data_IF_967873234004
#
_entry.id   IF_967873234004
#
_cell.length_a   1.000
_cell.length_b   1.000
_cell.length_c   1.000
_cell.angle_alpha   90.00
_cell.angle_beta   90.00
_cell.angle_gamma   90.00
#
_symmetry.space_group_name_H-M   'P 1'
#
loop_
_entity.id
_entity.type
_entity.pdbx_description
1 polymer ?
#
# COMPACT_ATOMS: atom_id res chain seq x y z
N UNK A 1 -8.50 22.94 -9.56
CA UNK A 1 -8.60 22.57 -7.97
C UNK A 1 -7.24 22.23 -8.05
N UNK A 2 -7.04 22.53 -6.81
CA UNK A 2 -5.22 22.47 -5.97
C UNK A 2 -5.21 20.97 -5.21
N UNK A 3 -4.17 20.49 -5.67
CA UNK A 3 -3.49 19.16 -5.43
C UNK A 3 -3.42 19.10 -3.53
N UNK A 4 -4.24 18.04 -3.10
CA UNK A 4 -4.43 18.95 -1.22
C UNK A 4 -2.76 18.00 -0.53
N UNK A 5 -2.29 19.79 0.39
CA UNK A 5 -1.25 19.62 0.94
C UNK A 5 -0.97 18.59 1.70
N UNK A 6 -1.91 18.05 2.31
CA UNK A 6 -1.76 17.14 3.16
C UNK A 6 -1.30 15.87 3.13
N UNK A 7 -1.34 15.33 1.83
CA UNK A 7 -0.76 13.97 0.95
C UNK A 7 0.32 14.66 0.50
N UNK A 8 1.16 15.95 0.96
CA UNK A 8 2.74 15.98 0.28
C UNK A 8 3.84 15.54 1.19
N UNK A 9 4.83 15.30 0.98
CA UNK A 9 6.31 15.28 1.66
C UNK A 9 6.17 16.62 1.85
N UNK A 10 6.69 17.12 3.44
CA UNK A 10 7.66 18.64 3.58
C UNK A 10 8.80 18.14 4.23
N UNK A 11 9.69 18.89 3.74
CA UNK A 11 11.27 19.03 4.52
C UNK A 11 11.42 18.51 5.53
N UNK A 12 10.57 18.56 6.78
CA UNK A 12 10.21 18.47 7.99
C UNK A 12 10.14 16.72 7.95
N UNK A 13 9.30 16.63 7.29
CA UNK A 13 9.06 15.13 7.27
C UNK A 13 10.60 14.06 7.56
N UNK A 14 10.14 12.89 8.21
CA UNK A 14 11.19 11.60 7.74
C UNK A 14 10.19 10.22 7.65
N UNK A 15 11.26 9.25 7.14
CA UNK A 15 10.08 8.02 7.09
C UNK A 15 10.28 7.66 7.78
N UNK A 16 8.59 6.88 8.36
CA UNK A 16 7.89 6.64 9.20
C UNK A 16 8.47 4.84 9.15
N UNK A 17 9.35 4.86 10.53
CA UNK A 17 9.95 2.85 10.98
C UNK A 17 9.19 2.62 10.76
N UNK A 18 9.00 1.07 10.85
CA UNK A 18 8.12 -0.01 11.14
C UNK A 18 7.90 0.13 12.90
N UNK A 19 7.12 0.60 13.55
CA UNK A 19 6.90 0.17 15.26
C UNK A 19 5.67 -0.24 15.67
N UNK A 20 5.30 -0.74 16.69
CA UNK A 20 4.50 -1.35 17.28
C UNK A 20 3.17 -0.98 17.17
N UNK A 21 2.95 0.56 17.36
CA UNK A 21 1.74 1.39 17.40
C UNK A 21 1.07 1.11 16.11
N UNK A 22 1.97 1.06 14.66
CA UNK A 22 1.66 0.46 13.56
C UNK A 22 0.38 -0.41 13.39
N UNK A 23 0.65 -1.52 14.51
CA UNK A 23 -0.62 -2.37 14.30
C UNK A 23 -2.14 -2.31 14.82
N UNK A 24 -2.33 -0.91 15.51
CA UNK A 24 -3.68 -0.08 15.52
C UNK A 24 -4.09 0.44 14.31
N UNK A 25 -3.27 0.25 13.26
CA UNK A 25 -3.65 1.48 11.88
C UNK A 25 -4.13 0.33 11.14
N UNK A 26 -5.08 0.92 9.81
CA UNK A 26 -5.11 0.11 8.72
C UNK A 26 -4.49 0.42 7.19
N UNK A 27 -4.03 -0.35 6.34
CA UNK A 27 -4.00 0.59 4.96
C UNK A 27 -5.09 0.74 4.50
N UNK A 28 -5.27 1.69 3.57
CA UNK A 28 -6.04 2.26 2.83
C UNK A 28 -5.82 1.61 1.33
N UNK A 29 -6.93 1.12 0.54
CA UNK A 29 -6.40 0.73 -1.06
C UNK A 29 -7.26 1.21 -1.63
N UNK A 30 -7.25 1.99 -2.88
CA UNK A 30 -8.04 2.53 -4.06
C UNK A 30 -8.64 1.64 -4.56
N UNK A 31 -9.65 1.54 -5.62
CA UNK A 31 -10.70 0.75 -6.50
C UNK A 31 -11.00 1.15 -7.63
N UNK A 32 -11.19 1.31 -8.84
CA UNK A 32 -12.01 2.22 -9.68
C UNK A 32 -13.10 1.93 -9.99
N UNK A 33 -13.96 0.96 -8.71
CA UNK A 33 -15.28 1.46 -8.78
C UNK A 33 -16.02 0.56 -7.30
N UNK A 34 -16.84 1.26 -6.64
CA UNK A 34 -17.49 1.20 -5.59
C UNK A 34 -18.13 -0.55 -5.41
N UNK A 35 -18.28 -1.44 -6.78
CA UNK A 35 -18.77 -2.68 -6.69
C UNK A 35 -17.78 -3.46 -6.13
N UNK A 36 -17.38 -3.33 -5.20
CA UNK A 36 -15.94 -4.12 -4.75
C UNK A 36 -16.10 -5.72 -4.54
N UNK A 37 -17.82 -6.04 -4.61
CA UNK A 37 -17.51 -7.70 -4.19
C UNK A 37 -17.96 -8.28 -5.03
N UNK A 38 -17.15 -9.63 -4.71
CA UNK A 38 -17.72 -10.93 -5.89
C UNK A 38 -19.08 -11.86 -5.27
N UNK A 39 -19.94 -11.38 -5.70
CA UNK A 39 -21.59 -11.91 -5.05
C UNK A 39 -21.57 -13.37 -4.93
N UNK A 40 -20.90 -14.54 -5.11
CA UNK A 40 -20.35 -15.26 -4.68
C UNK A 40 -20.20 -15.76 -3.34
N UNK A 41 -18.53 -15.13 -3.64
CA UNK A 41 -17.88 -15.29 -2.10
C UNK A 41 -17.73 -14.50 -1.04
N UNK A 42 -18.87 -13.20 -1.34
CA UNK A 42 -18.75 -12.15 -0.45
C UNK A 42 -17.53 -11.42 -0.45
N UNK A 43 -16.37 -11.48 -0.71
CA UNK A 43 -14.93 -11.36 -0.62
C UNK A 43 -14.75 -9.81 -2.17
N UNK A 44 -13.76 -9.31 -1.61
CA UNK A 44 -13.14 -8.29 -2.99
C UNK A 44 -12.74 -8.65 -4.06
N UNK A 45 -12.86 -8.88 -5.14
CA UNK A 45 -12.98 -8.98 -6.39
C UNK A 45 -11.61 -8.95 -6.74
N UNK A 46 -10.85 -10.01 -6.95
CA UNK A 46 -9.83 -10.45 -7.54
C UNK A 46 -8.99 -9.47 -8.33
N UNK A 47 -10.08 -8.68 -8.78
CA UNK A 47 -9.84 -7.75 -10.11
C UNK A 47 -8.47 -6.57 -9.51
N UNK A 48 -9.41 -6.27 -8.08
CA UNK A 48 -8.99 -5.11 -7.91
C UNK A 48 -7.90 -5.06 -6.72
N UNK A 49 -7.17 -6.71 -6.50
CA UNK A 49 -6.00 -6.79 -6.04
C UNK A 49 -5.19 -6.63 -7.05
N UNK A 50 -5.30 -7.36 -8.57
CA UNK A 50 -4.58 -7.21 -9.34
C UNK A 50 -4.45 -5.91 -10.03
N UNK A 51 -5.28 -5.29 -10.07
CA UNK A 51 -5.41 -4.32 -11.17
C UNK A 51 -5.43 -4.36 -12.62
N UNK A 52 -5.63 -2.92 -13.16
CA UNK A 52 -6.54 -3.25 -14.18
C UNK A 52 -5.53 -4.81 -15.73
N UNK A 53 -4.13 -4.67 -16.02
CA UNK A 53 -3.67 -5.78 -16.56
C UNK A 53 -3.47 -7.15 -15.73
N UNK A 54 -4.47 -7.33 -14.68
CA UNK A 54 -4.48 -8.80 -14.18
C UNK A 54 -3.07 -9.05 -13.41
N UNK A 55 -2.00 -8.56 -13.23
CA UNK A 55 -0.70 -8.66 -13.14
C UNK A 55 -0.15 -9.12 -11.61
N UNK A 56 0.19 -10.05 -11.75
CA UNK A 56 0.67 -10.87 -10.61
C UNK A 56 1.60 -9.58 -9.96
N UNK A 57 2.61 -8.91 -10.86
CA UNK A 57 3.89 -8.13 -10.68
C UNK A 57 3.42 -6.99 -9.43
N UNK A 58 2.15 -6.43 -9.40
CA UNK A 58 1.79 -5.72 -8.41
C UNK A 58 1.55 -6.20 -6.91
N UNK A 59 1.95 -7.42 -6.89
CA UNK A 59 2.22 -8.43 -5.53
C UNK A 59 3.40 -8.05 -5.28
N UNK A 60 4.54 -7.84 -5.93
CA UNK A 60 5.65 -7.58 -5.54
C UNK A 60 5.70 -6.42 -4.44
N UNK A 61 5.66 -5.48 -4.42
CA UNK A 61 5.18 -4.07 -4.27
C UNK A 61 4.16 -3.77 -4.61
N UNK A 62 3.07 -4.30 -3.04
CA UNK A 62 1.61 -3.87 -3.67
C UNK A 62 1.37 -2.36 -2.42
N UNK A 63 1.02 -1.42 -3.68
CA UNK A 63 1.07 -0.18 -3.03
C UNK A 63 -0.25 0.24 -2.26
N UNK A 64 -0.37 0.59 -1.49
CA UNK A 64 -1.36 1.15 0.19
C UNK A 64 -0.84 2.81 0.46
N UNK A 65 -2.02 3.00 1.55
CA UNK A 65 -1.81 4.30 2.07
C UNK A 65 -2.29 3.74 3.37
N UNK A 66 -1.56 4.96 4.10
CA UNK A 66 -1.76 4.56 5.65
C UNK A 66 -3.22 5.48 6.04
N UNK A 67 -4.22 4.80 6.36
CA UNK A 67 -5.47 5.56 7.09
C UNK A 67 -5.11 6.30 7.64
N UNK A 68 -6.04 7.45 7.94
CA UNK A 68 -5.50 8.46 9.13
C UNK A 68 -5.27 9.59 8.22
N UNK A 69 -5.02 11.08 8.03
CA UNK A 69 -4.05 11.73 7.51
C UNK A 69 -4.81 11.63 6.02
N UNK A 70 -4.31 10.17 5.54
CA UNK A 70 -5.04 10.07 4.41
C UNK A 70 -6.11 8.92 4.37
N UNK A 71 -6.85 10.08 3.64
CA UNK A 71 -8.31 9.53 4.14
C UNK A 71 -8.99 9.02 2.57
N UNK A 72 -10.09 8.23 3.38
CA UNK A 72 -11.36 7.65 2.11
C UNK A 72 -11.31 8.44 0.70
N UNK A 73 -11.52 9.89 0.92
CA UNK A 73 -11.68 10.94 0.19
C UNK A 73 -10.60 11.05 -0.42
N UNK A 74 -9.49 11.19 0.00
CA UNK A 74 -8.05 11.14 -0.76
C UNK A 74 -8.12 10.46 -1.74
N UNK A 75 -8.58 8.91 -1.82
CA UNK A 75 -8.45 7.66 -2.72
C UNK A 75 -9.32 7.92 -3.83
N UNK A 76 -10.15 9.00 -3.92
CA UNK A 76 -10.61 9.40 -5.11
C UNK A 76 -9.32 10.46 -6.03
N UNK A 77 -8.62 10.81 -5.48
CA UNK A 77 -7.20 11.36 -6.40
C UNK A 77 -6.22 10.51 -7.33
N UNK A 78 -6.63 10.59 -8.60
CA UNK A 78 -5.57 9.45 -8.96
C UNK A 78 -4.85 10.83 -9.82
N UNK A 79 -3.41 10.14 -10.40
CA UNK A 79 -2.59 10.80 -10.88
C UNK A 79 -3.11 10.67 -12.72
N UNK A 80 -3.45 11.40 -13.46
CA UNK A 80 -3.66 11.18 -14.89
C UNK A 80 -2.59 10.50 -15.43
N UNK A 81 -2.42 10.33 -16.74
CA UNK A 81 -0.96 10.08 -17.70
C UNK A 81 0.26 10.92 -17.35
N UNK A 82 -0.45 12.22 -17.53
CA UNK A 82 0.35 13.15 -17.18
C UNK A 82 1.33 13.44 -15.75
N UNK A 83 0.54 12.90 -14.72
CA UNK A 83 0.39 13.18 -13.59
C UNK A 83 1.88 12.36 -13.17
N UNK A 84 1.68 10.77 -14.19
CA UNK A 84 2.30 9.62 -13.76
C UNK A 84 3.89 10.35 -14.53
N UNK A 85 4.39 11.08 -14.60
CA UNK A 85 5.49 11.36 -14.35
C UNK A 85 6.54 11.12 -13.77
N UNK A 86 7.57 10.74 -13.84
CA UNK A 86 8.98 10.07 -13.02
C UNK A 86 9.33 10.75 -11.89
N UNK A 87 8.64 12.20 -11.91
CA UNK A 87 8.97 12.78 -11.03
C UNK A 87 7.81 12.38 -9.72
N UNK A 88 7.04 12.45 -10.21
CA UNK A 88 5.63 12.38 -9.34
C UNK A 88 5.08 11.61 -8.35
N UNK A 89 5.83 10.00 -9.19
CA UNK A 89 5.36 8.53 -8.60
C UNK A 89 7.34 8.16 -8.25
N UNK A 90 8.56 9.01 -8.41
CA UNK A 90 9.43 8.56 -8.12
C UNK A 90 9.09 8.77 -6.53
N UNK A 91 10.21 8.09 -6.01
CA UNK A 91 10.33 7.92 -4.46
C UNK A 91 10.91 9.52 -3.82
N UNK A 92 10.36 9.93 -2.81
CA UNK A 92 10.75 10.81 -2.14
C UNK A 92 11.64 10.96 -0.94
N UNK A 93 12.79 11.33 -0.88
CA UNK A 93 13.93 11.29 0.06
C UNK A 93 13.85 12.46 0.95
N UNK A 94 14.17 11.96 2.29
CA UNK A 94 13.96 13.10 3.44
C UNK A 94 14.49 14.03 3.20
N UNK A 95 14.27 15.46 3.76
CA UNK A 95 14.25 17.22 3.53
C UNK A 95 14.25 17.22 2.22
N UNK A 96 13.78 16.81 1.12
CA UNK A 96 13.40 17.10 -0.04
C UNK A 96 12.15 17.72 -0.25
N UNK A 97 12.67 18.99 -0.40
CA UNK A 97 11.46 19.92 -1.57
C UNK A 97 10.72 19.58 -2.40
N UNK A 98 9.60 19.06 -2.60
CA UNK A 98 8.63 18.98 -3.43
C UNK A 98 7.35 19.88 -4.47
N UNK A 99 7.47 20.02 -5.28
CA UNK A 99 6.48 20.57 -6.31
C UNK A 99 5.64 19.99 -6.07
N UNK A 100 4.23 20.18 -5.76
CA UNK A 100 2.95 19.87 -5.79
C UNK A 100 2.58 19.47 -7.69
N UNK A 101 2.01 18.13 -7.29
CA UNK A 101 1.01 18.18 -8.99
C UNK A 101 0.61 19.29 -9.70
N UNK A 102 0.35 19.60 -10.58
CA UNK A 102 -0.62 20.79 -11.26
C UNK A 102 -1.69 20.06 -11.49
N UNK A 103 -3.26 20.84 -12.14
CA UNK A 103 -4.54 20.58 -11.88
C UNK A 103 -4.42 19.63 -13.78
N UNK A 104 -3.45 19.75 -14.08
CA UNK A 104 -3.26 18.68 -15.74
C UNK A 104 -3.14 17.10 -14.95
N UNK A 105 -2.16 16.79 -13.81
CA UNK A 105 -1.54 15.82 -13.23
C UNK A 105 -2.23 15.14 -12.59
N UNK A 106 -3.35 15.38 -12.19
CA UNK A 106 -4.76 14.38 -11.46
C UNK A 106 -6.04 15.08 -12.02
N UNK A 107 -6.71 13.72 -11.60
CA UNK A 107 -8.29 13.82 -11.57
C UNK A 107 -9.08 13.26 -10.50
N UNK A 108 -10.17 13.62 -9.89
CA UNK A 108 -11.10 13.36 -8.74
C UNK A 108 -12.05 12.42 -9.44
N UNK A 109 -12.05 11.18 -8.75
CA UNK A 109 -12.81 9.73 -9.52
C UNK A 109 -14.58 10.24 -9.03
N UNK A 110 -15.30 10.09 -9.62
CA UNK A 110 -16.82 10.55 -9.31
C UNK A 110 -17.44 8.85 -8.70
N UNK A 111 -16.84 7.65 -9.41
CA UNK A 111 -17.02 6.25 -8.65
C UNK A 111 -15.81 5.94 -8.89
N UNK A 112 -15.37 5.44 -7.59
CA UNK A 112 -14.55 4.79 -7.05
C UNK A 112 -15.08 3.74 -5.60
N UNK A 113 -14.21 2.87 -5.02
CA UNK A 113 -14.33 2.11 -3.94
C UNK A 113 -13.09 2.44 -3.21
N UNK A 114 -12.99 1.84 -2.42
CA UNK A 114 -11.58 1.04 -1.05
C UNK A 114 -12.02 0.29 -0.30
N UNK A 115 -10.93 -0.59 -0.08
CA UNK A 115 -10.81 -1.43 0.98
C UNK A 115 -9.92 -1.06 1.79
N UNK A 116 -9.69 -2.08 3.20
CA UNK A 116 -8.80 -1.92 4.00
C UNK A 116 -8.24 -3.22 4.33
N UNK A 117 -7.16 -3.54 4.97
CA UNK A 117 -6.01 -3.86 5.57
C UNK A 117 -5.78 -3.59 7.27
N UNK A 118 -6.10 -4.32 8.20
CA UNK A 118 -5.59 -4.40 9.19
C UNK A 118 -4.40 -4.40 9.74
N UNK A 119 -2.85 -3.72 9.63
CA UNK A 119 -1.87 -3.37 10.17
C UNK A 119 -1.57 -4.57 11.07
N UNK A 120 -2.21 -4.82 12.13
CA UNK A 120 -1.92 -5.60 12.54
C UNK A 120 -2.49 -6.71 12.95
N UNK A 121 -2.99 -7.11 11.90
CA UNK A 121 -3.42 -8.85 11.11
C UNK A 121 -2.96 -9.35 9.79
N UNK A 122 -1.44 -7.99 9.01
CA UNK A 122 -1.20 -8.45 8.09
C UNK A 122 0.15 -8.61 7.72
N UNK A 123 0.64 -7.63 8.80
CA UNK A 123 2.22 -7.33 9.19
C UNK A 123 2.88 -8.81 9.80
N UNK A 124 3.91 -9.05 9.51
CA UNK A 124 4.47 -9.83 10.02
C UNK A 124 3.45 -11.59 9.49
N UNK A 125 2.62 -11.55 8.90
CA UNK A 125 2.03 -12.93 8.67
C UNK A 125 2.85 -13.69 7.70
N UNK A 126 3.34 -15.24 8.13
CA UNK A 126 3.59 -15.88 7.24
C UNK A 126 2.96 -16.91 6.07
N UNK A 127 3.68 -16.85 5.23
CA UNK A 127 2.99 -17.53 3.57
C UNK A 127 4.24 -18.49 3.77
N UNK A 128 3.46 -20.36 4.00
CA UNK A 128 4.76 -21.16 3.71
C UNK A 128 5.23 -20.99 2.41
N UNK A 129 6.36 -21.57 2.25
CA UNK A 129 7.25 -21.97 0.99
C UNK A 129 7.41 -23.22 0.84
N UNK A 130 7.23 -23.56 -0.04
CA UNK A 130 8.01 -25.67 -0.27
C UNK A 130 9.03 -24.93 -1.52
N UNK A 131 10.07 -24.82 -1.38
CA UNK A 131 11.01 -24.78 -2.15
C UNK A 131 12.26 -25.43 -2.18
N UNK A 132 12.22 -27.15 -3.12
CA UNK A 132 13.16 -28.08 -2.62
C UNK A 132 14.42 -27.30 -3.03
N UNK A 133 14.51 -26.62 -3.96
CA UNK A 133 15.71 -25.99 -4.25
C UNK A 133 16.50 -25.14 -2.92
N UNK A 134 15.63 -24.79 -2.06
CA UNK A 134 16.49 -24.06 -0.79
C UNK A 134 15.97 -24.11 0.59
N UNK A 135 16.30 -25.27 1.09
CA UNK A 135 14.95 -26.14 2.00
C UNK A 135 15.38 -25.34 3.32
N UNK A 136 16.42 -24.25 3.13
CA UNK A 136 16.57 -23.23 4.82
C UNK A 136 15.05 -22.61 4.40
N UNK A 137 14.44 -22.01 3.28
CA UNK A 137 13.63 -21.02 3.16
C UNK A 137 12.52 -21.54 3.11
N UNK A 138 11.73 -21.68 4.43
CA UNK A 138 10.49 -22.47 4.93
C UNK A 138 9.05 -21.48 4.78
N UNK A 139 9.36 -19.96 4.96
CA UNK A 139 8.15 -19.05 4.98
C UNK A 139 8.96 -17.85 3.91
N UNK A 140 7.56 -16.96 3.37
CA UNK A 140 8.13 -15.74 3.56
C UNK A 140 7.07 -14.85 4.50
N UNK A 141 7.30 -13.86 4.42
CA UNK A 141 6.42 -12.68 5.95
C UNK A 141 6.30 -11.48 5.38
N UNK A 142 5.20 -10.99 5.27
CA UNK A 142 4.20 -9.72 4.90
C UNK A 142 5.08 -8.92 5.28
N UNK A 143 5.67 -7.77 5.04
CA UNK A 143 6.32 -6.37 5.89
C UNK A 143 5.14 -4.85 5.15
N UNK A 144 5.08 -4.50 6.18
CA UNK A 144 4.94 -3.08 5.87
C UNK A 144 5.78 -1.80 5.46
N UNK A 145 5.70 -1.57 4.91
CA UNK A 145 7.13 -0.39 4.60
C UNK A 145 6.65 0.93 4.02
N UNK A 146 7.24 1.91 4.71
CA UNK A 146 6.52 3.50 4.19
C UNK A 146 7.61 3.65 3.15
N UNK A 147 6.60 4.28 2.19
CA UNK A 147 7.65 4.22 0.69
C UNK A 147 7.23 5.31 -0.01
N UNK A 148 7.39 6.50 0.91
CA UNK A 148 6.52 7.72 0.41
C UNK A 148 6.93 8.25 -0.96
N UNK A 149 5.87 8.52 -1.96
CA UNK A 149 6.30 9.40 -3.00
C UNK A 149 6.12 10.38 -2.88
N UNK A 150 6.49 11.34 -4.36
CA UNK A 150 6.46 12.85 -4.22
C UNK A 150 4.88 13.19 -4.08
N UNK A 151 4.40 12.54 -4.93
CA UNK A 151 3.08 12.71 -5.02
C UNK A 151 2.20 12.41 -3.85
N UNK A 152 2.66 11.95 -2.55
CA UNK A 152 2.08 10.83 -1.70
C UNK A 152 3.12 10.41 -0.70
N UNK A 153 3.01 11.29 0.63
CA UNK A 153 3.72 10.94 1.66
C UNK A 153 3.08 9.69 1.86
N UNK A 154 1.70 9.40 2.65
CA UNK A 154 1.20 8.60 3.04
C UNK A 154 1.24 7.08 2.69
N UNK A 155 2.04 6.81 1.11
CA UNK A 155 2.30 5.92 0.82
C UNK A 155 3.03 4.76 1.00
N UNK A 156 2.25 3.59 1.33
CA UNK A 156 2.71 2.32 2.12
C UNK A 156 2.92 1.18 0.93
N UNK A 157 4.08 0.37 1.49
CA UNK A 157 4.46 -1.05 0.51
C UNK A 157 4.10 -1.96 1.41
N UNK A 158 3.25 -2.80 0.81
CA UNK A 158 3.18 -4.44 1.08
C UNK A 158 3.98 -5.55 0.22
N UNK A 159 4.96 -5.35 0.89
CA UNK A 159 5.99 -6.27 0.58
C UNK A 159 5.93 -7.79 1.08
N UNK A 160 6.77 -8.91 0.70
CA UNK A 160 7.13 -10.02 0.75
C UNK A 160 8.89 -10.49 1.12
N UNK A 161 9.16 -10.87 2.10
CA UNK A 161 10.81 -11.14 2.52
C UNK A 161 10.75 -12.91 3.12
N UNK A 162 11.77 -12.93 2.89
CA UNK A 162 12.35 -14.44 3.15
C UNK A 162 14.43 -13.97 3.77
N UNK A 163 13.72 -14.01 5.30
CA UNK A 163 14.84 -13.76 6.20
C UNK A 163 14.50 -12.28 6.29
N UNK A 164 15.44 -11.91 5.46
CA UNK A 164 15.58 -10.04 5.80
C UNK A 164 15.68 -9.26 4.33
N UNK A 165 16.22 -10.37 3.11
CA UNK A 165 15.62 -9.66 1.76
C UNK A 165 14.49 -9.71 1.50
N UNK A 166 14.00 -9.16 0.17
CA UNK A 166 12.83 -9.55 -0.76
C UNK A 166 12.89 -10.85 -1.19
N UNK A 167 11.78 -10.94 -1.88
CA UNK A 167 10.91 -12.96 -1.99
C UNK A 167 11.61 -12.38 -3.29
N UNK A 168 11.10 -11.08 -4.02
CA UNK A 168 11.64 -11.26 -5.61
C UNK A 168 13.05 -10.97 -5.69
N UNK A 169 14.28 -10.76 -4.86
CA UNK A 169 15.40 -11.16 -5.05
C UNK A 169 15.72 -12.34 -4.87
N UNK A 170 15.12 -13.02 -4.25
CA UNK A 170 16.04 -14.35 -3.37
C UNK A 170 15.29 -15.52 -4.91
N UNK A 171 14.22 -15.90 -4.52
CA UNK A 171 13.23 -16.43 -4.80
C UNK A 171 13.47 -16.73 -6.79
N UNK A 172 13.37 -17.54 -7.50
CA UNK A 172 13.14 -17.85 -8.87
C UNK A 172 11.96 -17.44 -9.81
N UNK A 173 11.41 -17.16 -10.74
CA UNK A 173 10.17 -16.46 -11.56
C UNK A 173 9.22 -17.76 -10.98
N UNK A 174 9.39 -18.95 -10.77
CA UNK A 174 8.98 -19.90 -10.76
C UNK A 174 7.66 -19.93 -9.24
N UNK A 175 9.18 -20.10 -8.28
CA UNK A 175 8.56 -19.68 -7.21
C UNK A 175 7.56 -18.61 -6.85
N UNK A 176 8.26 -17.36 -6.91
CA UNK A 176 7.71 -16.33 -6.75
C UNK A 176 6.42 -16.08 -7.92
N UNK A 177 6.03 -16.99 -8.64
CA UNK A 177 4.58 -16.82 -8.73
C UNK A 177 3.87 -17.92 -7.93
N UNK A 178 4.18 -18.91 -7.16
CA UNK A 178 3.54 -19.77 -6.48
C UNK A 178 3.42 -19.08 -5.23
N UNK A 179 4.21 -18.20 -4.90
CA UNK A 179 4.30 -17.23 -3.54
C UNK A 179 2.78 -16.16 -4.09
N UNK A 180 3.46 -15.27 -5.12
CA UNK A 180 2.16 -14.56 -5.42
C UNK A 180 0.85 -14.66 -6.04
N UNK A 181 0.53 -16.21 -5.96
CA UNK A 181 -0.48 -16.50 -6.30
C UNK A 181 -1.69 -17.04 -4.52
N UNK A 182 -0.47 -17.18 -3.74
CA UNK A 182 -1.03 -17.27 -2.14
C UNK A 182 -0.98 -16.26 -1.75
N UNK A 183 -0.29 -14.89 -2.03
CA UNK A 183 -0.33 -13.94 -1.82
C UNK A 183 -1.93 -13.16 -2.31
N UNK A 184 -2.17 -13.15 -3.05
CA UNK A 184 -3.59 -12.78 -4.09
C UNK A 184 -4.52 -13.16 -3.31
N UNK A 185 -4.78 -15.02 -3.05
CA UNK A 185 -5.81 -15.15 -2.10
C UNK A 185 -5.55 -14.93 -0.46
N UNK A 186 -4.22 -14.48 -0.19
CA UNK A 186 -4.44 -13.80 1.39
C UNK A 186 -4.92 -12.52 1.55
N UNK A 187 -4.37 -11.72 0.18
CA UNK A 187 -5.28 -10.38 0.39
C UNK A 187 -6.55 -10.06 0.29
N UNK A 188 -6.94 -11.12 -0.47
CA UNK A 188 -8.53 -11.17 -0.92
C UNK A 188 -9.22 -11.48 0.53
N UNK A 189 -8.83 -12.70 1.37
CA UNK A 189 -9.22 -13.33 2.33
C UNK A 189 -9.34 -11.92 3.20
N UNK A 190 -7.96 -11.43 3.53
CA UNK A 190 -7.77 -9.94 4.47
C UNK A 190 -8.47 -8.37 4.24
N UNK A 191 -9.11 -8.32 3.25
CA UNK A 191 -9.81 -7.24 2.54
C UNK A 191 -11.08 -6.75 3.63
N UNK A 192 -10.83 -5.99 4.05
CA UNK A 192 -12.14 -5.15 4.80
C UNK A 192 -12.86 -4.05 3.90
N UNK A 193 -14.00 -4.35 3.76
CA UNK A 193 -14.61 -3.57 3.15
C UNK A 193 -15.42 -2.79 4.30
N UNK A 194 -15.95 -2.79 5.30
CA UNK A 194 -16.48 -1.99 6.32
C UNK A 194 -15.46 -1.89 7.45
N UNK A 195 -15.24 -1.04 7.74
CA UNK A 195 -14.63 -0.20 8.88
C UNK A 195 -15.33 0.64 9.37
N UNK A 196 -15.51 0.62 10.84
CA UNK A 196 -16.21 1.22 11.74
C UNK A 196 -15.50 2.70 11.99
N UNK A 197 -15.63 4.05 11.74
CA UNK A 197 -14.50 5.07 11.60
C UNK A 197 -14.10 5.19 13.52
N UNK A 198 -14.81 5.01 14.20
CA UNK A 198 -14.34 4.73 15.50
C UNK A 198 -13.58 3.30 15.75
N UNK A 199 -12.95 2.60 15.10
CA UNK A 199 -11.39 1.88 15.14
C UNK A 199 -10.61 2.29 14.67
N UNK A 200 -10.57 3.75 14.15
CA UNK A 200 -9.43 4.12 12.89
C UNK A 200 -9.05 5.15 13.66
N UNK A 201 -7.76 5.13 14.60
CA UNK A 201 -7.71 6.34 15.03
C UNK A 201 -6.87 7.44 14.02
N UNK A 202 -7.45 8.34 13.90
CA UNK A 202 -7.23 9.52 12.42
C UNK A 202 -5.96 10.29 13.46
N UNK A 203 -5.51 9.74 14.13
CA UNK A 203 -4.54 10.72 15.35
C UNK A 203 -3.32 10.11 14.90
N UNK A 204 -2.70 10.16 14.08
CA UNK A 204 -1.33 9.62 13.87
C UNK A 204 -0.26 11.03 14.17
N UNK A 205 0.25 10.69 15.59
CA UNK A 205 0.95 11.10 16.16
C UNK A 205 2.75 12.02 15.24
N UNK A 206 2.62 12.82 15.57
CA UNK A 206 3.46 13.73 14.58
C UNK A 206 4.87 13.65 14.56
N UNK A 207 5.01 13.07 16.36
CA UNK A 207 6.73 12.59 15.86
C UNK A 207 7.37 11.37 15.02
N UNK A 208 5.95 10.52 14.59
CA UNK A 208 6.10 9.40 13.87
C UNK A 208 7.16 9.82 12.79
N UNK A 209 6.73 10.91 12.01
CA UNK A 209 6.91 11.83 10.73
C UNK A 209 7.43 13.08 10.72
N UNK A 210 7.78 13.72 11.58
CA UNK A 210 8.79 15.37 11.81
C UNK A 210 9.54 14.40 12.48
N UNK A 211 11.19 15.65 12.09
CA UNK A 211 12.14 15.82 12.70
C UNK A 211 11.76 16.51 13.83
N UNK A 212 12.41 15.86 15.50
CA UNK A 212 12.53 16.19 16.74
C UNK A 212 13.83 17.56 16.56
N UNK A 213 13.61 18.76 16.45
CA UNK A 213 15.00 19.52 16.45
C UNK A 213 15.61 19.37 17.81
#
# INVERSE_FOLDING_TARGET
>A
MNYPGHLLPKPDYCCIPWMKELQGYFLLRSAPSSDLLDAETGMVRARFILGDNQSREILKDYSTNLLGIFTPDDAAIKLTNNGRKAYLVGLWSEGEEVTPPVEDDFEVLQDFGFFFYPIGVIHEFPQPLDIASKPQYTEARCYICHTPVRSNFWHFSVRWKVGQADAADVLTTKELKGLMSMVKAFLIEHAVIDYSASQVSTDIPQIWFTRQN
#
